data_IF_491995400561
#
_entry.id   IF_491995400561
#
_cell.length_a   1.000
_cell.length_b   1.000
_cell.length_c   1.000
_cell.angle_alpha   90.00
_cell.angle_beta   90.00
_cell.angle_gamma   90.00
#
_symmetry.space_group_name_H-M   'P 1'
#
loop_
_entity.id
_entity.type
_entity.pdbx_description
1 polymer ?
#
# COMPACT_ATOMS: atom_id res chain seq x y z
N UNK A 1 0.65 13.01 -12.69
CA UNK A 1 0.98 11.55 -13.20
C UNK A 1 1.15 11.12 -12.45
N UNK A 2 0.48 9.60 -12.25
CA UNK A 2 0.55 8.85 -10.98
C UNK A 2 1.60 7.76 -10.70
N UNK A 3 1.41 7.35 -9.70
CA UNK A 3 3.07 6.07 -9.22
C UNK A 3 2.26 5.15 -10.40
N UNK A 4 1.12 4.51 -10.85
CA UNK A 4 0.36 3.54 -11.78
C UNK A 4 0.85 3.96 -13.42
N UNK A 5 0.64 5.52 -13.59
CA UNK A 5 0.90 5.41 -14.83
C UNK A 5 2.72 5.59 -15.14
N UNK A 6 3.63 5.56 -14.33
CA UNK A 6 4.86 5.85 -14.49
C UNK A 6 5.32 3.83 -14.82
N UNK A 7 4.09 2.76 -13.89
CA UNK A 7 4.54 1.63 -14.09
C UNK A 7 5.04 1.46 -15.88
N UNK A 8 5.89 0.36 -15.94
CA UNK A 8 5.85 0.11 -16.98
C UNK A 8 4.65 -1.20 -17.23
N UNK A 9 4.35 -1.55 -18.54
CA UNK A 9 2.51 -2.31 -19.12
C UNK A 9 2.76 -3.54 -18.32
N UNK A 10 3.94 -4.20 -18.40
CA UNK A 10 4.04 -5.64 -17.80
C UNK A 10 3.93 -5.77 -16.56
N UNK A 11 4.36 -4.82 -15.84
CA UNK A 11 3.96 -4.75 -14.22
C UNK A 11 2.61 -3.93 -13.90
N UNK A 12 2.00 -3.93 -14.92
CA UNK A 12 0.86 -2.68 -15.07
C UNK A 12 -0.54 -4.31 -15.09
N UNK A 13 0.05 -4.79 -16.15
CA UNK A 13 -0.71 -6.07 -15.79
C UNK A 13 -0.61 -7.54 -14.90
N UNK A 14 0.78 -7.13 -14.40
CA UNK A 14 1.00 -8.19 -13.24
C UNK A 14 -0.08 -8.16 -12.19
N UNK A 15 -0.29 -6.69 -11.57
CA UNK A 15 -0.88 -6.00 -10.96
C UNK A 15 -2.65 -6.07 -10.90
N UNK A 16 -2.52 -6.18 -12.12
CA UNK A 16 -4.25 -5.77 -12.38
C UNK A 16 -4.53 -7.79 -12.46
N UNK A 17 -3.58 -8.48 -12.94
CA UNK A 17 -3.74 -9.83 -12.72
C UNK A 17 -3.83 -10.27 -11.38
N UNK A 18 -3.05 -9.86 -10.13
CA UNK A 18 -2.83 -9.73 -8.46
C UNK A 18 -4.42 -9.01 -8.06
N UNK A 19 -4.73 -7.99 -8.73
CA UNK A 19 -6.12 -8.04 -7.96
C UNK A 19 -7.43 -8.78 -8.61
N UNK A 20 -7.35 -9.81 -9.45
CA UNK A 20 -8.74 -10.48 -9.44
C UNK A 20 -8.36 -11.60 -8.33
N UNK A 21 -7.32 -11.61 -7.26
CA UNK A 21 -7.77 -12.51 -6.21
C UNK A 21 -7.91 -12.46 -5.43
N UNK A 22 -8.81 -13.59 -4.70
CA UNK A 22 -9.49 -12.95 -3.63
C UNK A 22 -8.81 -12.33 -2.18
N UNK A 23 -7.57 -12.35 -2.54
CA UNK A 23 -6.59 -11.58 -1.65
C UNK A 23 -6.47 -9.84 -1.69
N UNK A 24 -6.94 -9.70 -2.38
CA UNK A 24 -6.75 -8.33 -3.33
C UNK A 24 -8.34 -7.77 -3.55
N UNK A 25 -9.30 -8.46 -2.53
CA UNK A 25 -10.48 -7.99 -2.82
C UNK A 25 -11.03 -6.78 -1.78
N UNK A 26 -10.20 -6.87 -0.24
CA UNK A 26 -9.95 -5.55 0.25
C UNK A 26 -9.22 -4.34 -0.36
N UNK A 27 -8.23 -4.26 -0.81
CA UNK A 27 -7.54 -3.56 -1.81
C UNK A 27 -8.95 -3.32 -2.36
N UNK A 28 -9.34 -3.55 -3.21
CA UNK A 28 -10.30 -3.27 -4.80
C UNK A 28 -11.67 -2.51 -3.81
N UNK A 29 -12.18 -3.20 -2.97
CA UNK A 29 -13.42 -2.49 -1.79
C UNK A 29 -13.02 -0.92 -1.31
N UNK A 30 -11.44 -0.83 -1.40
CA UNK A 30 -11.40 0.37 -0.45
C UNK A 30 -11.00 1.04 -1.48
N UNK A 31 -10.53 1.22 -3.10
CA UNK A 31 -10.31 1.72 -3.88
C UNK A 31 -11.80 2.25 -4.85
N UNK A 32 -12.91 1.54 -4.11
CA UNK A 32 -13.86 1.90 -4.86
C UNK A 32 -14.24 2.18 -6.38
N UNK A 33 -13.34 0.88 -7.07
CA UNK A 33 -13.31 1.10 -7.98
C UNK A 33 -11.82 1.87 -9.43
N UNK A 34 -10.76 2.21 -8.40
CA UNK A 34 -9.96 2.70 -8.54
C UNK A 34 -8.87 1.71 -8.79
N UNK A 35 -8.39 1.22 -10.40
CA UNK A 35 -7.74 0.25 -10.30
C UNK A 35 -5.77 0.31 -10.16
N UNK A 36 -5.32 1.77 -10.14
CA UNK A 36 -4.31 2.18 -9.82
C UNK A 36 -4.08 2.37 -8.87
N UNK A 37 -5.09 2.69 -7.73
CA UNK A 37 -4.81 3.18 -6.47
C UNK A 37 -5.35 1.49 -5.97
N UNK A 38 -6.03 0.84 -5.93
CA UNK A 38 -6.23 -0.80 -5.95
C UNK A 38 -5.05 -1.68 -6.11
N UNK A 39 -3.84 -1.38 -7.07
CA UNK A 39 -2.55 -1.69 -7.29
C UNK A 39 -1.74 -1.42 -5.91
N UNK A 40 -1.66 -0.21 -5.72
CA UNK A 40 -0.75 0.40 -5.19
C UNK A 40 -0.89 -0.05 -3.77
N UNK A 41 -2.57 -0.47 -3.37
CA UNK A 41 -2.60 -0.71 -2.09
C UNK A 41 -2.54 -1.82 -1.76
N UNK A 42 -2.29 -2.96 -3.05
CA UNK A 42 -1.83 -4.40 -3.11
C UNK A 42 -0.49 -4.62 -2.76
N UNK A 43 0.48 -3.57 -3.80
CA UNK A 43 2.05 -3.71 -3.16
C UNK A 43 2.20 -3.04 -1.92
N UNK A 44 1.96 -2.05 -0.93
CA UNK A 44 1.71 -1.83 0.36
C UNK A 44 1.14 -2.53 1.26
N UNK A 45 -0.21 -3.71 0.87
CA UNK A 45 -0.37 -5.26 1.83
C UNK A 45 0.88 -5.89 1.61
N UNK A 46 1.45 -6.48 0.52
CA UNK A 46 2.26 -7.46 -0.15
C UNK A 46 3.38 -7.00 0.84
N UNK A 47 3.93 -6.03 0.73
CA UNK A 47 5.22 -5.08 1.60
C UNK A 47 5.12 -5.59 2.94
N UNK A 48 3.86 -4.74 3.68
CA UNK A 48 3.11 -4.91 5.08
C UNK A 48 3.34 -6.38 5.54
N UNK A 49 3.03 -7.38 4.87
CA UNK A 49 2.76 -8.83 5.28
C UNK A 49 3.76 -9.13 5.46
N UNK A 50 5.01 -9.12 4.25
CA UNK A 50 6.19 -9.59 4.49
C UNK A 50 6.95 -9.08 5.60
N UNK A 51 7.26 -7.75 5.89
CA UNK A 51 8.13 -7.27 6.84
C UNK A 51 7.21 -7.88 8.01
N UNK A 52 6.11 -7.32 8.32
CA UNK A 52 5.29 -7.28 9.62
C UNK A 52 4.68 -8.31 9.64
N UNK A 53 4.11 -9.11 8.81
CA UNK A 53 3.25 -10.46 9.25
C UNK A 53 1.80 -9.51 9.52
N UNK A 54 1.75 -8.32 9.08
CA UNK A 54 0.28 -7.89 9.61
C UNK A 54 -0.30 -7.15 8.49
N UNK A 55 -1.29 -7.20 8.18
CA UNK A 55 -2.12 -5.91 7.15
C UNK A 55 -1.89 -4.76 7.53
N UNK A 56 -1.96 -3.99 5.95
CA UNK A 56 -2.19 -2.15 5.92
C UNK A 56 -3.49 -1.83 6.36
N UNK A 57 -4.71 -2.93 6.43
CA UNK A 57 -6.03 -2.66 7.28
C UNK A 57 -6.20 -2.45 8.71
N UNK A 58 -5.05 -3.51 9.28
CA UNK A 58 -4.52 -3.20 11.04
C UNK A 58 -4.01 -1.66 11.12
N UNK A 59 -3.10 -1.31 10.80
CA UNK A 59 -2.68 -0.31 10.77
C UNK A 59 -3.68 0.82 10.81
N UNK A 60 -3.33 2.15 12.11
CA UNK A 60 -4.47 2.97 11.43
C UNK A 60 -4.64 3.69 10.90
N UNK A 61 -5.81 4.14 10.46
CA UNK A 61 -6.30 4.90 9.16
C UNK A 61 -5.91 5.92 8.87
N UNK A 62 -4.15 5.84 8.34
CA UNK A 62 -3.24 6.34 7.39
C UNK A 62 -3.92 7.02 6.42
N UNK A 63 -3.71 8.33 5.83
CA UNK A 63 -3.96 8.72 4.61
C UNK A 63 -3.28 8.48 3.27
N UNK A 64 -3.70 6.49 2.95
CA UNK A 64 -3.01 6.14 1.86
C UNK A 64 -3.50 7.01 0.28
N UNK A 65 -4.63 6.91 0.66
CA UNK A 65 -5.42 7.77 -0.70
C UNK A 65 -4.68 9.47 -1.05
N UNK A 66 -4.18 10.01 0.10
CA UNK A 66 -3.48 11.25 -0.09
C UNK A 66 -2.34 10.81 -0.75
N UNK A 67 -1.10 10.00 0.18
CA UNK A 67 0.20 9.54 -0.39
C UNK A 67 0.13 9.06 -2.04
N UNK A 68 -1.30 8.55 -1.84
CA UNK A 68 -1.37 7.52 -3.47
C UNK A 68 -1.41 9.23 -4.46
N UNK A 69 -1.99 10.37 -4.12
CA UNK A 69 -2.05 11.44 -4.94
C UNK A 69 -1.07 12.03 -5.09
N UNK A 70 -0.53 12.22 -4.25
CA UNK A 70 1.30 12.75 -4.00
C UNK A 70 2.04 12.35 -4.99
N UNK A 71 2.06 11.29 -5.43
CA UNK A 71 2.38 10.18 -6.16
C UNK A 71 3.85 9.53 -5.18
N UNK A 72 3.51 9.17 -4.29
CA UNK A 72 4.37 8.61 -3.40
C UNK A 72 4.49 6.78 -3.46
N UNK A 73 5.44 6.49 -3.52
CA UNK A 73 5.78 4.69 -3.94
C UNK A 73 4.85 4.48 -3.05
N UNK A 74 4.38 2.86 -2.81
CA UNK A 74 3.70 2.41 -1.83
C UNK A 74 4.51 1.59 -0.37
N UNK A 75 5.92 1.38 -0.65
CA UNK A 75 7.07 1.45 0.40
C UNK A 75 7.29 2.74 1.28
N UNK A 76 7.76 3.26 0.69
CA UNK A 76 7.61 4.84 1.44
C UNK A 76 6.02 5.16 1.97
N UNK A 77 5.41 4.99 1.74
CA UNK A 77 3.89 5.40 2.42
C UNK A 77 3.86 4.39 3.22
N UNK A 78 4.13 3.60 3.28
CA UNK A 78 3.96 1.99 4.25
C UNK A 78 5.13 2.27 5.23
N UNK A 79 5.97 3.20 5.69
CA UNK A 79 7.00 2.78 5.91
C UNK A 79 6.66 4.31 7.07
N UNK A 80 6.08 5.50 6.42
CA UNK A 80 5.65 6.68 7.09
C UNK A 80 3.97 6.67 8.07
N UNK A 81 3.83 5.37 7.28
CA UNK A 81 2.15 4.89 7.84
C UNK A 81 2.66 4.31 9.11
N UNK A 82 3.72 3.17 9.12
CA UNK A 82 4.39 2.67 10.55
C UNK A 82 4.48 3.59 10.95
N UNK A 83 5.60 4.25 11.06
CA UNK A 83 6.13 5.36 11.68
C UNK A 83 5.12 6.28 12.80
N UNK A 84 4.00 6.45 12.34
CA UNK A 84 2.89 7.32 12.72
C UNK A 84 2.09 6.83 13.06
N UNK A 85 1.86 5.30 12.81
CA UNK A 85 1.33 4.49 13.84
C UNK A 85 1.55 4.52 15.20
N UNK A 86 0.91 4.57 16.20
CA UNK A 86 1.19 4.28 17.82
C UNK A 86 1.49 2.89 18.00
N UNK A 87 2.13 2.24 17.32
CA UNK A 87 2.77 0.18 17.50
C UNK A 87 3.42 0.91 18.74
N UNK A 88 2.59 0.06 19.94
CA UNK A 88 4.06 0.19 21.38
C UNK A 88 5.37 -0.76 21.11
N UNK A 89 5.38 -0.96 20.04
CA UNK A 89 7.12 -1.27 19.53
C UNK A 89 8.05 -0.66 19.32
N UNK A 90 8.26 0.71 19.36
CA UNK A 90 8.95 1.59 19.26
C UNK A 90 10.57 1.57 19.07
N UNK A 91 10.71 1.74 17.68
CA UNK A 91 12.00 1.45 17.78
C UNK A 91 12.92 2.20 18.66
N UNK A 92 13.59 2.03 18.71
CA UNK A 92 15.24 2.60 19.62
C UNK A 92 15.05 3.65 18.89
N UNK A 93 15.28 5.02 19.28
CA UNK A 93 15.66 5.70 18.82
C UNK A 93 17.32 6.21 19.22
N UNK A 94 17.23 5.83 17.27
CA UNK A 94 19.41 5.33 17.47
C UNK A 94 20.08 6.71 17.75
N UNK A 95 20.28 7.02 18.73
CA UNK A 95 21.34 8.49 19.18
C UNK A 95 22.60 7.81 18.15
#
# INVERSE_FOLDING_TARGET
MTWWEDLPEARRNKLTALLDSDRARACRDRAGGDVGFAAWLLVAEATCRRQYMVSIFDLADWCWRDAYDDNMPPADALQEAIESDDLPWGLPDGE
#
